data_IF_046189164376
#
_entry.id   IF_046189164376
#
_cell.length_a   1.000
_cell.length_b   1.000
_cell.length_c   1.000
_cell.angle_alpha   90.00
_cell.angle_beta   90.00
_cell.angle_gamma   90.00
#
_symmetry.space_group_name_H-M   'P 1'
#
loop_
_entity.id
_entity.type
_entity.pdbx_description
1 polymer ?
#
# COMPACT_ATOMS: atom_id res chain seq x y z
N UNK A 1 30.04 10.79 -14.64
CA UNK A 1 29.34 10.71 -13.46
C UNK A 1 28.10 11.23 -14.04
N UNK A 2 26.88 10.91 -14.06
CA UNK A 2 25.45 10.91 -14.93
C UNK A 2 24.62 11.56 -13.18
N UNK A 3 24.85 13.26 -13.13
CA UNK A 3 23.82 13.58 -11.86
C UNK A 3 22.47 12.33 -11.74
N UNK A 4 22.35 11.68 -10.45
CA UNK A 4 21.43 11.06 -10.02
C UNK A 4 20.27 12.08 -10.18
N UNK A 5 19.09 12.26 -11.50
CA UNK A 5 18.16 13.48 -11.47
C UNK A 5 17.26 13.14 -10.08
N UNK A 6 17.65 13.77 -9.42
CA UNK A 6 16.00 13.87 -7.62
C UNK A 6 15.02 14.11 -8.53
N UNK A 7 14.59 12.65 -8.62
CA UNK A 7 13.33 12.54 -9.01
C UNK A 7 12.10 13.38 -7.63
N UNK A 8 11.80 14.52 -8.22
CA UNK A 8 10.85 15.40 -7.65
C UNK A 8 9.63 15.00 -7.46
N UNK A 9 8.72 14.06 -6.58
CA UNK A 9 7.53 13.57 -6.81
C UNK A 9 6.41 15.21 -6.76
N UNK A 10 5.62 15.36 -7.26
CA UNK A 10 4.45 16.40 -7.33
C UNK A 10 3.61 16.54 -8.22
N UNK A 11 2.27 17.29 -7.80
CA UNK A 11 1.23 16.39 -8.45
C UNK A 11 0.63 18.55 -9.06
N UNK A 12 -0.31 17.89 -10.26
CA UNK A 12 -0.56 19.00 -11.02
C UNK A 12 -2.21 19.38 -11.12
N UNK A 13 -2.79 20.28 -11.40
CA UNK A 13 -4.24 20.04 -12.00
C UNK A 13 -4.84 19.36 -12.10
N UNK A 14 -3.42 18.32 -13.33
CA UNK A 14 -4.05 17.59 -14.58
C UNK A 14 -4.62 16.00 -13.46
N UNK A 15 -3.66 16.08 -12.16
CA UNK A 15 -3.74 15.05 -11.46
C UNK A 15 -4.85 15.33 -10.40
N UNK A 16 -5.23 16.20 -9.82
CA UNK A 16 -6.42 16.43 -9.30
C UNK A 16 -8.27 16.37 -10.33
N UNK A 17 -7.41 16.81 -11.02
CA UNK A 17 -8.97 16.15 -12.25
C UNK A 17 -8.98 14.97 -12.66
N UNK A 18 -8.23 14.33 -12.33
CA UNK A 18 -7.98 12.81 -12.32
C UNK A 18 -8.40 12.27 -11.21
N UNK A 19 -8.40 12.48 -10.42
CA UNK A 19 -8.93 11.85 -8.87
C UNK A 19 -10.25 12.28 -9.05
N UNK A 20 -10.98 13.38 -8.74
CA UNK A 20 -12.22 14.04 -9.04
C UNK A 20 -12.99 13.47 -10.13
N UNK A 21 -12.45 12.70 -11.15
CA UNK A 21 -13.34 12.54 -12.19
C UNK A 21 -13.71 10.65 -12.01
N UNK A 22 -12.89 10.36 -10.75
CA UNK A 22 -13.71 8.90 -10.50
C UNK A 22 -12.85 7.83 -10.87
N UNK A 23 -12.86 6.73 -10.15
CA UNK A 23 -12.36 6.25 -9.91
C UNK A 23 -11.56 4.97 -10.64
N UNK A 24 -12.32 5.14 -11.88
CA UNK A 24 -12.27 4.42 -12.83
C UNK A 24 -10.92 5.72 -14.09
N UNK A 25 -11.39 6.80 -13.89
CA UNK A 25 -10.14 7.64 -14.29
C UNK A 25 -8.70 6.82 -13.52
N UNK A 26 -8.76 7.05 -12.36
CA UNK A 26 -7.61 6.45 -11.58
C UNK A 26 -6.86 5.63 -11.87
N UNK A 27 -7.95 4.45 -12.08
CA UNK A 27 -7.50 2.86 -12.38
C UNK A 27 -6.31 2.96 -13.93
N UNK A 28 -7.68 3.56 -15.01
CA UNK A 28 -6.60 3.96 -16.56
C UNK A 28 -5.75 4.68 -16.38
N UNK A 29 -5.65 5.87 -15.41
CA UNK A 29 -4.40 6.19 -15.17
C UNK A 29 -2.99 5.62 -14.66
N UNK A 30 -3.59 5.10 -13.48
CA UNK A 30 -2.39 4.00 -13.00
C UNK A 30 -1.76 2.81 -13.49
N UNK A 31 -3.04 2.49 -14.84
CA UNK A 31 -2.43 0.93 -15.67
C UNK A 31 -1.31 1.97 -17.30
N UNK A 32 -2.04 2.95 -17.37
CA UNK A 32 -1.20 3.51 -18.86
C UNK A 32 0.12 4.57 -18.97
N UNK A 33 0.28 5.59 -17.04
CA UNK A 33 1.21 6.09 -17.61
C UNK A 33 2.19 5.44 -16.87
N UNK A 34 3.48 6.86 -17.13
CA UNK A 34 4.56 6.28 -16.76
C UNK A 34 5.22 6.55 -15.19
N UNK A 35 5.94 5.73 -14.90
CA UNK A 35 6.03 5.58 -13.39
C UNK A 35 6.17 6.90 -12.04
N UNK A 36 6.61 7.96 -13.13
CA UNK A 36 6.99 9.25 -12.63
C UNK A 36 5.22 10.06 -12.24
N UNK A 37 4.16 9.82 -13.06
CA UNK A 37 3.43 10.25 -13.29
C UNK A 37 2.33 9.27 -12.24
N UNK A 38 2.72 8.20 -12.16
CA UNK A 38 1.65 7.45 -11.28
C UNK A 38 2.14 7.70 -10.25
N UNK A 39 3.60 8.20 -9.59
CA UNK A 39 4.09 8.20 -8.05
C UNK A 39 3.28 10.07 -8.12
N UNK A 40 3.39 10.86 -8.80
CA UNK A 40 2.72 11.76 -8.51
C UNK A 40 1.55 11.61 -8.59
N UNK A 41 0.72 10.74 -8.96
CA UNK A 41 -1.03 10.77 -8.94
C UNK A 41 -1.09 9.88 -7.64
N UNK A 42 -0.16 9.35 -7.25
CA UNK A 42 -0.76 8.70 -5.82
C UNK A 42 -0.50 9.25 -4.67
N UNK A 43 0.67 10.37 -5.00
CA UNK A 43 0.80 11.59 -4.28
C UNK A 43 -0.08 12.53 -3.96
N UNK A 44 -0.78 12.54 -5.12
CA UNK A 44 -2.08 13.44 -4.81
C UNK A 44 -3.32 13.11 -4.21
N UNK A 45 -2.98 11.74 -4.48
CA UNK A 45 -4.78 10.99 -3.54
C UNK A 45 -4.30 10.90 -1.88
N UNK A 46 -3.23 11.37 -1.40
CA UNK A 46 -3.13 11.27 -0.04
C UNK A 46 -3.58 12.67 0.43
N UNK A 47 -3.65 13.77 -0.31
CA UNK A 47 -4.56 14.85 0.12
C UNK A 47 -6.02 14.55 -0.59
N UNK A 48 -6.41 13.99 -1.31
CA UNK A 48 -7.87 13.39 -1.24
C UNK A 48 -8.43 13.15 -0.36
N UNK A 49 -7.65 12.09 0.20
CA UNK A 49 -7.99 10.88 1.76
C UNK A 49 -7.84 11.34 3.12
N UNK A 50 -7.25 12.58 2.83
CA UNK A 50 -6.49 12.79 4.37
C UNK A 50 -7.54 13.71 4.58
N UNK A 51 -8.68 13.37 5.70
CA UNK A 51 -9.52 14.65 6.42
C UNK A 51 -9.27 16.21 6.58
N UNK A 52 -8.06 16.30 6.84
CA UNK A 52 -7.40 17.77 7.52
C UNK A 52 -7.69 18.73 5.81
N UNK A 53 -7.58 18.06 4.49
CA UNK A 53 -7.44 18.53 3.39
C UNK A 53 -9.81 19.46 3.29
N UNK A 54 -10.25 18.22 3.97
CA UNK A 54 -11.85 18.40 3.90
C UNK A 54 -12.29 18.29 2.68
N UNK A 55 -11.85 17.53 1.76
CA UNK A 55 -12.51 16.76 0.49
C UNK A 55 -13.33 15.64 0.57
N UNK A 56 -14.38 15.92 -0.02
CA UNK A 56 -15.66 14.70 0.61
C UNK A 56 -15.58 14.11 -0.76
N UNK A 57 -15.03 13.23 -1.29
CA UNK A 57 -14.49 12.40 -2.34
C UNK A 57 -15.51 11.01 -1.81
N UNK A 58 -16.99 10.90 -2.80
CA UNK A 58 -18.04 9.14 -2.69
C UNK A 58 -17.61 8.04 -3.03
N UNK A 59 -16.50 7.89 -3.25
CA UNK A 59 -15.62 6.84 -3.83
C UNK A 59 -14.24 6.46 -3.05
N UNK A 60 -13.95 6.98 -1.72
CA UNK A 60 -12.73 6.62 -0.97
C UNK A 60 -12.73 5.19 -0.94
N UNK A 61 -13.89 4.55 -0.08
CA UNK A 61 -13.74 3.05 -0.47
C UNK A 61 -13.21 2.19 -1.64
N UNK A 62 -13.75 2.77 -2.61
CA UNK A 62 -13.14 1.88 -4.13
C UNK A 62 -12.12 2.67 -4.70
N UNK A 63 -11.61 4.03 -3.78
CA UNK A 63 -10.01 3.62 -3.86
C UNK A 63 -9.00 3.03 -3.23
N UNK A 64 -9.69 2.86 -2.32
CA UNK A 64 -8.92 1.89 -1.28
C UNK A 64 -8.84 0.69 -2.05
N UNK A 65 -10.25 -0.09 -2.30
CA UNK A 65 -10.04 -1.01 -3.34
C UNK A 65 -9.37 -1.23 -4.06
N UNK A 66 -9.23 0.13 -5.30
CA UNK A 66 -8.17 -0.31 -6.65
C UNK A 66 -6.72 -0.40 -5.73
N UNK A 67 -6.42 0.80 -4.72
CA UNK A 67 -5.29 0.75 -4.15
C UNK A 67 -4.64 -0.88 -3.99
N UNK A 68 -5.31 -1.35 -2.76
CA UNK A 68 -5.45 -3.28 -3.09
C UNK A 68 -5.03 -4.07 -4.32
N UNK A 69 -5.80 -3.77 -5.30
CA UNK A 69 -5.72 -4.27 -6.95
C UNK A 69 -4.26 -4.12 -7.33
N UNK A 70 -4.24 -2.61 -7.16
CA UNK A 70 -3.00 -2.30 -7.85
C UNK A 70 -1.61 -2.76 -7.56
N UNK A 71 -1.50 -3.00 -6.11
CA UNK A 71 -0.24 -3.24 -5.23
C UNK A 71 -0.08 -4.23 -5.72
N UNK A 72 -0.79 -5.05 -6.55
CA UNK A 72 -0.29 -6.90 -6.73
C UNK A 72 -0.22 -6.69 -8.44
N UNK A 73 -0.18 -5.76 -8.70
CA UNK A 73 0.02 -5.49 -10.88
C UNK A 73 1.25 -4.56 -11.43
N UNK A 74 1.24 -3.69 -10.14
CA UNK A 74 2.57 -3.02 -9.95
C UNK A 74 4.04 -3.28 -9.83
N UNK A 75 4.71 -2.71 -10.84
CA UNK A 75 6.60 -3.23 -10.84
C UNK A 75 7.29 -2.48 -10.23
N UNK A 76 6.79 -1.18 -9.56
CA UNK A 76 7.78 -0.67 -9.44
C UNK A 76 7.57 -0.37 -7.90
N UNK A 77 8.38 -1.07 -6.72
CA UNK A 77 8.64 -1.23 -5.59
C UNK A 77 8.49 0.24 -4.91
N UNK A 78 8.96 1.22 -5.35
CA UNK A 78 8.50 2.76 -5.13
C UNK A 78 6.93 2.85 -4.79
N UNK A 79 6.08 2.68 -5.82
CA UNK A 79 4.67 3.16 -5.78
C UNK A 79 3.92 1.85 -5.22
N UNK A 80 4.44 0.99 -5.17
CA UNK A 80 3.33 -0.18 -4.28
C UNK A 80 4.37 0.26 -2.53
N UNK A 81 5.28 0.61 -2.47
CA UNK A 81 5.20 1.35 -0.76
C UNK A 81 4.55 3.09 -0.73
N UNK A 82 4.12 3.31 -1.85
CA UNK A 82 3.63 4.87 -1.81
C UNK A 82 1.80 4.53 -1.44
N UNK A 83 1.51 2.89 -2.22
CA UNK A 83 0.04 2.60 -2.39
C UNK A 83 0.18 2.20 -0.31
N UNK A 84 1.05 1.30 0.06
CA UNK A 84 0.84 0.69 1.19
C UNK A 84 1.20 1.62 2.11
N UNK A 85 1.92 3.14 1.70
CA UNK A 85 1.73 4.05 3.38
C UNK A 85 0.31 5.00 3.31
N UNK A 86 -0.48 4.71 1.88
CA UNK A 86 -1.73 5.16 1.49
C UNK A 86 -3.08 4.18 2.37
N UNK A 87 -2.65 3.09 2.06
CA UNK A 87 -3.07 1.96 2.62
C UNK A 87 -3.30 1.79 4.17
N UNK A 88 -1.97 2.09 4.52
CA UNK A 88 -1.78 2.06 6.43
C UNK A 88 -2.76 3.16 7.01
N UNK A 89 -2.51 4.52 6.28
CA UNK A 89 -3.29 5.92 6.50
C UNK A 89 -5.10 5.25 7.01
N UNK A 90 -5.70 5.44 5.72
CA UNK A 90 -6.63 5.15 4.81
C UNK A 90 -7.67 3.78 4.92
N UNK A 91 -6.77 3.05 4.83
CA UNK A 91 -7.19 1.39 4.95
C UNK A 91 -8.05 0.83 6.19
N UNK A 92 -8.30 1.74 6.84
CA UNK A 92 -8.53 1.63 8.37
C UNK A 92 -9.54 0.04 8.83
N UNK A 93 -10.62 -0.18 7.66
CA UNK A 93 -11.78 -1.07 7.66
C UNK A 93 -11.80 -2.10 6.95
N UNK A 94 -11.25 -2.57 6.01
CA UNK A 94 -10.99 -3.32 5.14
C UNK A 94 -9.71 -3.52 3.86
N UNK A 95 -8.92 -4.36 4.47
CA UNK A 95 -7.84 -4.73 3.62
C UNK A 95 -7.90 -6.13 3.38
N UNK A 96 -9.23 -6.62 2.85
CA UNK A 96 -9.06 -7.95 2.21
C UNK A 96 -8.29 -8.55 1.38
N UNK A 97 -8.38 -7.53 0.38
CA UNK A 97 -7.52 -7.89 -0.85
C UNK A 97 -6.17 -8.26 -0.41
N UNK A 98 -5.82 -7.13 -0.01
CA UNK A 98 -4.27 -7.76 0.67
C UNK A 98 -4.14 -8.60 1.14
N UNK A 99 -5.35 -8.84 2.18
CA UNK A 99 -4.68 -10.26 2.98
C UNK A 99 -4.96 -11.34 2.37
N UNK A 100 -5.95 -11.58 1.61
CA UNK A 100 -5.91 -12.73 0.83
C UNK A 100 -4.87 -13.16 0.08
N UNK A 101 -3.94 -12.05 -0.97
CA UNK A 101 -2.97 -11.93 -1.44
C UNK A 101 -1.22 -11.27 -0.78
N UNK A 102 -1.31 -11.68 0.65
CA UNK A 102 -0.19 -10.92 1.11
C UNK A 102 1.08 -12.02 0.88
N UNK A 103 0.70 -13.33 0.43
CA UNK A 103 1.66 -14.42 0.02
C UNK A 103 2.53 -14.04 -1.01
N UNK A 104 2.12 -13.26 -2.27
CA UNK A 104 2.70 -12.70 -3.63
C UNK A 104 3.89 -11.87 -3.36
N UNK A 105 3.70 -11.29 -1.91
CA UNK A 105 4.77 -9.72 -1.63
C UNK A 105 5.75 -10.88 -1.19
N UNK A 106 6.18 -12.25 -0.63
CA UNK A 106 6.82 -12.87 0.17
C UNK A 106 8.16 -12.91 -1.16
N UNK A 107 9.76 -12.37 -0.53
CA UNK A 107 10.61 -12.74 -1.30
C UNK A 107 10.90 -13.79 -1.90
N UNK A 108 11.32 -14.33 -3.13
CA UNK A 108 12.29 -15.34 -3.13
C UNK A 108 13.08 -15.66 -2.37
N UNK A 109 12.81 -16.23 -1.30
CA UNK A 109 14.72 -16.29 -0.34
C UNK A 109 15.77 -17.06 -0.67
N UNK A 110 15.21 -18.39 -2.02
CA UNK A 110 16.19 -18.80 -2.88
C UNK A 110 16.79 -18.16 -3.97
N UNK A 111 16.38 -16.99 -4.14
CA UNK A 111 17.29 -16.00 -5.41
C UNK A 111 17.93 -15.46 -4.62
N UNK A 112 19.15 -15.30 -4.80
CA UNK A 112 19.87 -14.78 -4.24
C UNK A 112 21.06 -13.64 -5.68
N UNK A 113 20.82 -12.19 -4.84
CA UNK A 113 20.67 -11.91 -3.49
C UNK A 113 19.09 -11.75 -3.30
N UNK A 114 18.31 -11.63 -2.38
CA UNK A 114 17.15 -11.42 -2.30
C UNK A 114 16.76 -9.60 -2.15
N UNK A 115 15.57 -9.84 -3.02
CA UNK A 115 15.40 -8.32 -3.10
C UNK A 115 14.92 -7.53 -1.93
N UNK A 116 15.85 -6.55 -1.11
CA UNK A 116 15.53 -5.52 -0.24
C UNK A 116 14.09 -5.16 0.28
N UNK A 117 13.94 -4.54 -1.49
CA UNK A 117 12.56 -3.91 -1.59
C UNK A 117 11.23 -4.99 -1.13
N UNK A 118 11.49 -6.45 -1.74
CA UNK A 118 9.87 -7.21 -1.62
C UNK A 118 10.24 -7.54 0.24
N UNK A 119 11.36 -7.86 0.89
CA UNK A 119 11.17 -7.76 2.42
C UNK A 119 10.48 -6.54 2.93
N UNK A 120 10.68 -5.04 2.34
CA UNK A 120 10.07 -4.51 3.04
C UNK A 120 8.26 -4.19 2.63
N UNK A 121 7.95 -4.12 1.43
CA UNK A 121 6.79 -4.82 0.86
C UNK A 121 6.42 -5.39 1.83
N UNK A 122 6.60 -6.81 1.71
CA UNK A 122 6.06 -7.69 2.69
C UNK A 122 5.80 -7.09 4.56
N UNK A 123 6.72 -6.35 5.23
CA UNK A 123 6.53 -5.99 6.45
C UNK A 123 5.71 -4.90 6.06
N UNK A 124 5.55 -4.10 5.81
CA UNK A 124 4.61 -2.83 5.33
C UNK A 124 2.93 -3.32 5.26
N UNK A 125 3.04 -4.32 4.13
CA UNK A 125 1.89 -5.03 4.51
C UNK A 125 1.36 -5.74 5.31
N UNK A 126 2.04 -6.32 6.01
CA UNK A 126 1.76 -6.93 7.95
C UNK A 126 1.03 -6.19 8.60
N UNK A 127 2.02 -5.11 8.62
CA UNK A 127 1.28 -3.26 9.52
C UNK A 127 0.56 -2.92 8.84
N UNK A 128 0.33 -2.33 7.88
CA UNK A 128 -1.28 -2.18 7.24
C UNK A 128 -2.51 -3.20 7.64
N UNK A 129 -2.34 -4.49 7.42
CA UNK A 129 -3.13 -5.42 8.06
C UNK A 129 -3.46 -4.93 9.67
N UNK A 130 -2.56 -4.85 10.12
CA UNK A 130 -2.14 -4.41 12.01
C UNK A 130 -2.98 -3.51 12.40
N UNK A 131 -3.10 -2.03 11.65
CA UNK A 131 -3.25 -1.30 11.72
C UNK A 131 -5.00 -0.80 11.78
N UNK A 132 -5.36 -2.06 10.91
CA UNK A 132 -6.95 -1.88 10.80
C UNK A 132 -7.36 -2.96 12.27
N UNK A 133 -6.98 -3.05 13.01
CA UNK A 133 -7.62 -3.67 14.39
C UNK A 133 -8.79 -4.76 13.71
N UNK A 134 -8.56 -5.38 12.55
CA UNK A 134 -9.51 -6.45 12.24
C UNK A 134 -9.75 -7.45 12.56
N UNK A 135 -9.62 -8.12 13.64
CA UNK A 135 -9.38 -9.90 14.34
C UNK A 135 -9.39 -10.76 13.21
N UNK A 136 -10.36 -10.83 11.97
CA UNK A 136 -10.36 -11.37 10.93
C UNK A 136 -9.48 -11.66 10.38
N UNK A 137 -7.96 -10.81 10.02
CA UNK A 137 -7.04 -10.96 9.79
C UNK A 137 -5.40 -11.82 10.47
N UNK A 138 -6.17 -12.04 12.06
CA UNK A 138 -5.62 -12.61 12.72
C UNK A 138 -4.83 -14.01 12.23
N UNK A 139 -5.56 -14.69 11.34
CA UNK A 139 -4.61 -16.03 11.44
C UNK A 139 -3.99 -15.18 10.07
N UNK A 140 -4.55 -14.65 8.91
CA UNK A 140 -3.21 -14.74 8.02
C UNK A 140 -2.18 -14.31 9.00
N UNK A 141 -1.69 -13.37 9.28
CA UNK A 141 -0.45 -12.07 10.32
C UNK A 141 0.39 -13.40 10.58
N UNK A 142 -0.61 -14.33 11.89
CA UNK A 142 0.03 -14.88 12.53
C UNK A 142 0.54 -16.12 11.96
N UNK A 143 0.59 -16.79 10.34
CA UNK A 143 1.24 -17.66 9.58
C UNK A 143 2.88 -16.74 9.35
N UNK A 144 2.98 -15.75 9.78
CA UNK A 144 4.41 -14.64 9.54
C UNK A 144 5.12 -14.47 11.10
N UNK A 145 4.41 -14.80 12.03
CA UNK A 145 4.97 -14.71 13.16
C UNK A 145 6.36 -15.93 13.76
N UNK A 146 6.58 -16.92 12.98
CA UNK A 146 7.41 -17.92 13.17
C UNK A 146 8.26 -17.62 11.36
N UNK A 147 8.66 -16.39 10.85
CA UNK A 147 9.07 -16.53 9.38
C UNK A 147 10.67 -16.38 9.55
N UNK A 148 11.50 -16.90 8.90
CA UNK A 148 12.85 -16.88 9.22
C UNK A 148 13.61 -15.39 9.49
N UNK A 149 13.31 -14.25 8.57
CA UNK A 149 13.71 -12.96 8.55
C UNK A 149 13.14 -12.02 9.37
N UNK A 150 14.46 -11.77 10.62
CA UNK A 150 13.25 -11.25 11.73
C UNK A 150 13.15 -9.76 11.61
N UNK A 151 13.34 -9.04 10.26
CA UNK A 151 11.97 -7.95 9.85
C UNK A 151 10.80 -7.94 9.75
N UNK A 152 10.46 -9.30 8.80
CA UNK A 152 9.20 -9.57 8.53
C UNK A 152 8.54 -10.42 10.26
N UNK A 153 9.28 -11.37 10.77
CA UNK A 153 8.59 -11.72 12.26
C UNK A 153 8.38 -10.57 13.10
N UNK A 154 9.53 -9.30 12.89
CA UNK A 154 8.77 -7.97 14.06
C UNK A 154 7.53 -8.14 13.64
N UNK A 155 7.59 -7.25 12.37
CA UNK A 155 6.30 -6.87 11.59
C UNK A 155 4.97 -7.54 12.06
N UNK A 156 4.98 -8.95 11.90
CA UNK A 156 4.10 -9.35 12.12
C UNK A 156 3.74 -9.75 13.82
N UNK A 157 4.81 -9.47 14.54
CA UNK A 157 4.45 -9.51 16.28
C UNK A 157 3.87 -8.36 16.54
N UNK A 158 4.04 -7.11 15.63
CA UNK A 158 3.72 -5.55 15.66
C UNK A 158 2.36 -5.78 15.79
N UNK A 159 2.34 -6.21 14.04
CA UNK A 159 0.56 -6.37 13.33
C UNK A 159 -0.18 -7.24 14.27
N UNK A 160 0.23 -8.51 15.14
CA UNK A 160 -0.71 -9.11 16.10
C UNK A 160 -1.01 -8.79 17.17
N UNK A 161 -0.31 -7.41 17.55
CA UNK A 161 -0.01 -6.80 18.69
C UNK A 161 -1.64 -5.87 18.46
N UNK A 162 -1.34 -5.00 17.32
CA UNK A 162 -2.64 -3.81 17.16
C UNK A 162 -4.20 -4.91 16.97
N UNK A 163 -3.66 -6.03 16.15
CA UNK A 163 -5.38 -6.41 15.60
C UNK A 163 -5.64 -7.25 16.95
N UNK A 164 -5.10 -7.66 17.98
CA UNK A 164 -5.71 -7.79 19.77
C UNK A 164 -6.26 -7.25 20.26
N UNK A 165 -5.52 -5.62 19.98
CA UNK A 165 -6.02 -4.69 20.81
C UNK A 165 -7.51 -4.21 20.31
N UNK A 166 -8.04 -4.58 19.15
CA UNK A 166 -9.67 -4.26 18.77
C UNK A 166 -10.38 -4.46 19.62
N UNK A 167 -10.90 -3.49 20.12
CA UNK A 167 -12.34 -3.25 20.91
C UNK A 167 -13.39 -4.09 20.15
N UNK A 168 -14.26 -5.04 20.71
CA UNK A 168 -15.08 -5.74 20.20
C UNK A 168 -16.43 -4.98 20.64
#
# INVERSE_FOLDING_TARGET
MASESMRYTSYTRRHMDIIQSGVESIREFLEKESQQEKQNLVFCMDRFLDPWFGYDLPYTDQIILLLQQHLFIEESSDIQMDILDLLCQYGQHNLDILAQHIGKLEPDLQAAPADPSKLELLANALYALGLTYNRKYIPVVAAYESYDNPVIQKAAIEALHELHQAKS
#
